data_IF_680367921306
#
_entry.id   IF_680367921306
#
_cell.length_a   1.000
_cell.length_b   1.000
_cell.length_c   1.000
_cell.angle_alpha   90.00
_cell.angle_beta   90.00
_cell.angle_gamma   90.00
#
_symmetry.space_group_name_H-M   'P 1'
#
loop_
_entity.id
_entity.type
_entity.pdbx_description
1 polymer ?
#
# COMPACT_ATOMS: atom_id res chain seq x y z
N UNK A 1 -3.50 29.37 7.14
CA UNK A 1 -3.46 28.05 7.65
C UNK A 1 -3.82 27.16 7.13
N UNK A 2 -3.21 25.64 7.25
CA UNK A 2 -3.10 24.64 5.68
C UNK A 2 -5.28 23.99 5.92
N UNK A 3 -5.62 24.06 5.09
CA UNK A 3 -7.28 23.34 5.25
C UNK A 3 -7.21 22.03 6.15
N UNK A 4 -8.54 21.29 7.02
CA UNK A 4 -8.13 19.92 7.33
C UNK A 4 -7.60 18.73 6.78
N UNK A 5 -8.57 18.96 5.49
CA UNK A 5 -7.92 17.85 4.70
C UNK A 5 -6.42 17.53 4.36
N UNK A 6 -5.61 19.04 3.57
CA UNK A 6 -4.45 18.88 3.77
C UNK A 6 -3.12 18.56 5.04
N UNK A 7 -4.08 18.27 6.19
CA UNK A 7 -3.04 18.50 7.03
C UNK A 7 -3.42 16.48 7.08
N UNK A 8 -4.10 15.76 7.23
CA UNK A 8 -4.66 14.73 6.49
C UNK A 8 -3.57 14.02 5.49
N UNK A 9 -3.82 15.00 4.24
CA UNK A 9 -2.89 14.00 3.19
C UNK A 9 -1.52 14.05 3.53
N UNK A 10 -0.96 15.50 4.34
CA UNK A 10 0.85 15.13 4.34
C UNK A 10 1.11 14.15 5.88
N UNK A 11 0.00 13.97 6.78
CA UNK A 11 0.53 12.91 7.17
C UNK A 11 0.66 11.28 6.18
N UNK A 12 -0.57 11.01 5.39
CA UNK A 12 -0.15 10.31 4.52
C UNK A 12 1.19 10.26 3.90
N UNK A 13 1.59 11.12 3.32
CA UNK A 13 2.77 11.77 2.68
C UNK A 13 3.98 11.68 3.56
N UNK A 14 3.84 11.63 4.60
CA UNK A 14 4.82 11.54 5.53
C UNK A 14 5.28 10.19 5.98
N UNK A 15 3.94 9.56 6.54
CA UNK A 15 4.14 8.08 6.43
C UNK A 15 4.90 7.23 5.07
N UNK A 16 4.66 7.52 3.80
CA UNK A 16 5.40 7.24 3.04
C UNK A 16 6.55 7.60 3.09
N UNK A 17 6.87 8.88 3.11
CA UNK A 17 8.29 9.10 3.12
C UNK A 17 9.23 8.44 3.62
N UNK A 18 8.68 8.06 4.97
CA UNK A 18 9.30 7.49 6.07
C UNK A 18 9.78 5.98 5.51
N UNK A 19 8.45 5.09 5.30
CA UNK A 19 8.59 3.85 4.69
C UNK A 19 9.94 3.87 3.30
N UNK A 20 9.25 4.83 2.08
CA UNK A 20 10.58 4.85 1.07
C UNK A 20 11.49 5.11 0.91
N UNK A 21 11.50 5.91 2.57
CA UNK A 21 13.43 6.20 2.90
C UNK A 21 13.83 5.05 2.94
N UNK A 22 13.54 4.05 3.72
CA UNK A 22 14.15 2.84 4.41
C UNK A 22 14.00 1.87 3.29
N UNK A 23 12.90 1.80 2.24
CA UNK A 23 12.94 0.62 1.38
C UNK A 23 13.64 0.98 0.08
N UNK A 24 14.29 2.11 -0.16
CA UNK A 24 15.34 2.12 -1.65
C UNK A 24 16.22 1.77 -0.51
N UNK A 25 16.67 1.61 0.53
CA UNK A 25 17.63 1.09 1.07
C UNK A 25 18.13 -0.16 1.86
N UNK A 26 16.86 -0.97 1.11
CA UNK A 26 17.21 -2.45 1.46
C UNK A 26 18.11 -2.93 0.30
N UNK A 27 18.99 -2.81 -0.09
CA UNK A 27 20.00 -3.88 -0.29
C UNK A 27 21.32 -2.95 0.46
N UNK A 28 21.24 -1.71 1.55
CA UNK A 28 22.51 -1.70 2.05
C UNK A 28 22.40 -1.83 3.63
N UNK A 29 20.55 -2.36 3.90
CA UNK A 29 20.66 -2.91 5.22
C UNK A 29 20.80 -4.43 4.68
N UNK A 30 20.13 -5.39 4.07
CA UNK A 30 21.04 -6.81 3.69
C UNK A 30 22.52 -6.77 4.30
N UNK A 31 23.00 -5.41 3.66
CA UNK A 31 24.71 -6.03 3.23
C UNK A 31 25.19 -5.72 4.87
N UNK A 32 24.86 -4.48 5.59
CA UNK A 32 25.09 -4.18 6.88
C UNK A 32 24.24 -5.41 7.65
N UNK A 33 23.47 -5.97 7.78
CA UNK A 33 23.19 -7.39 8.44
C UNK A 33 24.05 -8.65 8.46
N UNK A 34 24.17 -8.77 7.18
CA UNK A 34 25.49 -9.79 6.83
C UNK A 34 23.98 -11.06 6.61
N UNK A 35 23.45 -10.63 6.00
CA UNK A 35 21.87 -11.67 5.66
C UNK A 35 21.84 -12.14 4.91
N UNK A 36 21.62 -13.15 4.68
CA UNK A 36 21.24 -13.78 3.01
C UNK A 36 19.47 -12.99 2.63
N UNK A 37 18.77 -13.93 1.65
CA UNK A 37 17.45 -12.87 1.00
C UNK A 37 16.21 -13.56 2.24
N UNK A 38 16.31 -15.21 2.29
CA UNK A 38 15.46 -15.31 3.02
C UNK A 38 15.40 -14.81 4.21
N UNK A 39 16.63 -14.46 5.37
CA UNK A 39 16.50 -14.12 6.32
C UNK A 39 16.26 -12.70 6.40
N UNK A 40 16.54 -11.94 5.34
CA UNK A 40 15.96 -10.71 4.90
C UNK A 40 13.86 -10.64 4.74
N UNK A 41 13.56 -11.36 4.14
CA UNK A 41 12.19 -11.53 3.78
C UNK A 41 11.47 -12.15 5.41
N UNK A 42 12.08 -12.74 6.27
CA UNK A 42 11.87 -13.29 7.73
C UNK A 42 11.92 -11.81 8.60
N UNK A 43 12.83 -11.21 8.08
CA UNK A 43 13.08 -9.86 8.94
C UNK A 43 11.90 -8.76 8.50
N UNK A 44 11.30 -8.49 7.45
CA UNK A 44 10.73 -7.96 6.67
C UNK A 44 9.20 -8.29 7.85
N UNK A 45 8.70 -9.30 7.49
CA UNK A 45 7.30 -9.79 8.01
C UNK A 45 7.02 -9.39 9.60
N UNK A 46 7.87 -8.72 10.24
CA UNK A 46 7.74 -8.39 11.85
C UNK A 46 6.44 -6.98 11.52
N UNK A 47 6.68 -6.19 10.54
CA UNK A 47 5.94 -5.06 9.71
C UNK A 47 4.87 -5.37 9.84
N UNK A 48 4.33 -6.56 8.80
CA UNK A 48 2.96 -7.23 8.71
C UNK A 48 2.76 -7.89 9.86
N UNK A 49 3.36 -8.48 10.56
CA UNK A 49 2.80 -9.35 12.11
C UNK A 49 2.25 -7.78 12.73
N UNK A 50 2.39 -6.66 12.74
CA UNK A 50 2.26 -5.59 13.77
C UNK A 50 1.27 -5.00 13.26
N UNK A 51 1.21 -5.09 11.75
CA UNK A 51 -0.01 -3.99 11.27
C UNK A 51 -1.46 -4.69 11.81
N UNK A 52 -0.78 -5.85 11.07
CA UNK A 52 -2.30 -7.45 11.61
C UNK A 52 -2.88 -6.97 12.69
N UNK A 53 -1.75 -6.67 14.13
CA UNK A 53 -3.12 -6.90 15.11
C UNK A 53 -3.11 -5.48 15.48
N UNK A 54 -2.50 -4.69 14.94
CA UNK A 54 -2.96 -3.03 14.97
C UNK A 54 -4.11 -2.96 14.26
N UNK A 55 -4.31 -2.86 13.17
CA UNK A 55 -5.28 -3.21 12.39
C UNK A 55 -6.90 -3.78 13.09
N UNK A 56 -7.03 -4.95 13.66
CA UNK A 56 -7.39 -5.94 14.38
C UNK A 56 -7.91 -5.36 15.95
N UNK A 57 -7.05 -4.76 16.41
CA UNK A 57 -7.33 -4.37 18.07
C UNK A 57 -6.91 -3.26 18.49
N UNK A 58 -6.31 -1.88 17.36
CA UNK A 58 -6.09 -0.71 18.20
C UNK A 58 -7.27 0.47 18.08
N UNK A 59 -8.35 0.12 17.36
CA UNK A 59 -9.84 0.82 17.58
C UNK A 59 -10.02 1.19 19.00
N UNK A 60 -10.44 0.56 19.59
CA UNK A 60 -10.85 1.65 21.07
C UNK A 60 -9.80 2.03 21.54
N UNK A 61 -8.38 2.07 21.54
CA UNK A 61 -7.06 2.72 21.98
C UNK A 61 -6.77 4.10 20.78
N UNK A 62 -7.17 3.99 19.89
CA UNK A 62 -7.03 5.54 19.09
C UNK A 62 -8.86 6.25 19.49
N UNK A 63 -9.92 5.29 19.57
CA UNK A 63 -11.25 6.25 20.33
C UNK A 63 -10.68 7.22 21.37
N UNK A 64 -10.19 6.63 22.33
CA UNK A 64 -9.72 6.84 23.52
C UNK A 64 -8.46 7.90 23.88
N UNK A 65 -7.56 7.75 22.68
CA UNK A 65 -6.50 8.71 22.22
C UNK A 65 -6.53 10.50 21.27
N UNK A 66 -7.74 9.78 20.35
CA UNK A 66 -8.32 10.81 19.57
C UNK A 66 -6.95 11.04 18.45
N UNK A 67 -8.03 11.41 17.07
CA UNK A 67 -6.87 11.72 16.21
C UNK A 67 -5.45 12.44 15.89
N UNK A 68 -5.43 13.70 16.57
CA UNK A 68 -4.44 13.96 16.70
C UNK A 68 -3.51 13.53 17.52
N UNK A 69 -3.77 12.98 18.93
CA UNK A 69 -2.81 12.29 19.37
C UNK A 69 -1.92 10.97 18.85
N UNK A 70 -3.03 10.14 18.08
CA UNK A 70 -2.70 9.05 17.76
C UNK A 70 -1.53 9.33 15.99
N UNK A 71 -2.40 10.53 15.85
CA UNK A 71 -1.18 10.74 14.50
C UNK A 71 0.07 11.26 15.10
N UNK A 72 0.09 11.98 15.79
CA UNK A 72 1.39 12.51 16.38
C UNK A 72 2.39 10.93 16.82
N UNK A 73 1.82 10.06 17.72
CA UNK A 73 2.65 9.10 18.36
C UNK A 73 2.90 7.89 17.31
N UNK A 74 2.28 7.98 16.20
CA UNK A 74 2.10 6.90 15.21
C UNK A 74 3.27 7.86 14.18
N UNK A 75 2.74 8.61 13.62
CA UNK A 75 3.80 9.38 11.85
C UNK A 75 5.02 9.61 12.77
N UNK A 76 5.38 10.47 14.18
CA UNK A 76 6.72 10.66 14.69
C UNK A 76 7.51 9.17 15.43
N UNK A 77 6.60 8.63 15.65
CA UNK A 77 6.99 7.33 16.39
C UNK A 77 7.75 6.34 15.27
N UNK A 78 6.94 5.67 14.03
CA UNK A 78 7.68 5.06 12.95
C UNK A 78 8.68 5.73 12.84
N UNK A 79 8.65 7.02 12.27
CA UNK A 79 9.99 7.91 11.90
C UNK A 79 11.15 7.67 12.71
N UNK A 80 10.97 7.78 14.13
CA UNK A 80 12.17 7.26 15.10
C UNK A 80 12.36 5.49 15.40
N UNK A 81 11.41 5.02 14.88
CA UNK A 81 12.28 3.71 14.80
C UNK A 81 12.97 3.61 13.69
N UNK A 82 12.24 3.81 12.60
CA UNK A 82 12.81 3.92 11.30
C UNK A 82 14.31 4.52 11.63
N UNK A 83 14.74 5.47 12.00
CA UNK A 83 15.88 5.86 12.12
C UNK A 83 16.90 5.22 12.88
N UNK A 84 16.60 4.67 14.03
CA UNK A 84 17.46 2.95 14.48
C UNK A 84 17.66 2.37 14.23
N UNK A 85 16.94 1.80 12.84
CA UNK A 85 17.25 0.72 11.96
C UNK A 85 18.59 0.52 11.41
N UNK A 86 19.65 1.23 10.56
CA UNK A 86 20.69 1.68 10.48
C UNK A 86 21.85 1.25 11.81
N UNK A 87 21.44 1.68 12.70
CA UNK A 87 22.63 1.03 13.87
C UNK A 87 22.82 -0.28 14.39
N UNK A 88 21.44 -1.01 13.88
CA UNK A 88 21.87 -2.19 14.33
C UNK A 88 22.13 -3.17 13.75
N UNK A 89 22.92 -3.96 13.89
CA UNK A 89 23.49 -5.35 13.50
C UNK A 89 23.37 -6.61 13.25
N UNK A 90 21.65 -6.95 14.15
CA UNK A 90 21.03 -7.71 14.34
C UNK A 90 20.08 -8.10 13.57
N UNK A 91 19.25 -9.05 12.55
CA UNK A 91 18.17 -9.17 12.06
C UNK A 91 17.24 -9.39 13.20
N UNK A 92 16.65 -10.04 14.35
CA UNK A 92 16.08 -9.94 15.47
C UNK A 92 15.32 -8.60 16.16
N UNK A 93 16.70 -7.47 15.66
CA UNK A 93 16.57 -6.59 16.30
C UNK A 93 15.60 -5.32 15.84
N UNK A 94 16.05 -5.61 14.18
CA UNK A 94 15.56 -5.47 12.80
C UNK A 94 13.80 -5.57 12.70
N UNK A 95 13.82 -6.65 12.69
CA UNK A 95 12.55 -7.72 13.23
C UNK A 95 11.59 -6.90 13.97
N UNK A 96 12.36 -6.43 15.49
CA UNK A 96 11.58 -5.95 16.30
C UNK A 96 11.25 -4.52 15.95
N UNK A 97 11.80 -3.43 15.66
CA UNK A 97 11.82 -2.75 14.78
C UNK A 97 10.49 -2.76 13.88
N UNK A 98 10.76 -3.27 12.89
CA UNK A 98 9.41 -3.78 12.14
C UNK A 98 8.79 -4.10 12.05
N UNK A 99 8.36 -4.66 13.09
CA UNK A 99 6.93 -4.81 14.38
C UNK A 99 6.35 -4.22 14.56
N UNK A 100 7.28 -3.14 15.82
CA UNK A 100 6.77 -2.61 16.49
C UNK A 100 5.95 -1.09 15.25
N UNK A 101 7.25 -0.95 14.19
CA UNK A 101 6.51 0.19 13.59
C UNK A 101 5.15 -0.47 12.36
N UNK A 102 5.04 -1.96 12.40
CA UNK A 102 3.96 -1.77 11.64
C UNK A 102 2.56 -1.99 12.60
N UNK A 103 3.02 -1.88 14.27
CA UNK A 103 1.83 -2.00 14.92
C UNK A 103 1.39 -0.26 15.00
N UNK A 104 2.26 0.72 15.13
CA UNK A 104 1.91 2.37 14.66
C UNK A 104 1.28 2.28 13.13
N UNK A 105 1.86 1.35 12.15
CA UNK A 105 1.38 1.73 10.76
C UNK A 105 0.22 1.68 10.59
N UNK A 106 -0.30 0.12 11.42
CA UNK A 106 -1.83 -0.36 11.20
C UNK A 106 -3.12 1.09 12.06
N UNK A 107 -1.99 1.16 13.42
CA UNK A 107 -2.72 2.47 13.85
C UNK A 107 -3.16 4.04 13.71
N UNK A 108 -2.07 4.03 12.68
CA UNK A 108 -2.29 5.16 11.84
C UNK A 108 -2.97 4.89 10.40
N UNK A 109 -2.99 4.11 10.31
CA UNK A 109 -4.19 3.65 8.82
C UNK A 109 -5.29 4.38 9.07
N UNK A 110 -5.76 3.05 10.26
CA UNK A 110 -7.19 3.50 11.23
C UNK A 110 -7.40 4.76 10.59
N UNK A 111 -6.54 5.65 11.85
CA UNK A 111 -6.44 6.94 12.41
C UNK A 111 -6.92 7.73 11.29
N UNK A 112 -6.13 7.99 10.01
CA UNK A 112 -6.16 8.43 9.06
C UNK A 112 -7.24 8.18 7.83
N UNK A 113 -7.70 7.58 7.78
CA UNK A 113 -8.71 6.77 6.91
C UNK A 113 -10.26 7.20 7.77
N UNK A 114 -10.17 6.70 9.32
CA UNK A 114 -11.31 7.35 9.46
C UNK A 114 -11.37 8.83 9.86
N UNK A 115 -10.63 10.10 9.38
CA UNK A 115 -10.36 10.69 10.16
C UNK A 115 -11.00 11.70 8.66
N UNK A 116 -9.98 11.03 7.24
CA UNK A 116 -10.60 12.16 5.88
C UNK A 116 -12.01 11.17 5.89
N UNK A 117 -12.52 10.32 6.37
CA UNK A 117 -14.14 9.93 5.68
C UNK A 117 -14.86 10.88 6.36
N UNK A 118 -14.60 11.54 7.94
CA UNK A 118 -15.46 12.25 8.59
C UNK A 118 -15.36 13.57 7.52
N UNK A 119 -13.66 14.53 7.24
CA UNK A 119 -14.05 15.69 6.28
C UNK A 119 -14.51 15.36 5.15
N UNK A 120 -14.89 14.01 4.64
CA UNK A 120 -15.09 13.75 2.94
C UNK A 120 -16.92 13.91 3.52
N UNK A 121 -17.91 13.56 4.14
CA UNK A 121 -18.85 13.57 5.11
C UNK A 121 -19.53 14.78 5.33
N UNK A 122 -18.55 15.99 5.42
CA UNK A 122 -18.89 17.40 5.96
C UNK A 122 -18.68 18.04 4.14
N UNK A 123 -17.61 17.49 3.74
CA UNK A 123 -17.10 18.42 2.98
C UNK A 123 -18.79 18.01 1.01
N UNK A 124 -19.15 16.97 1.37
CA UNK A 124 -19.97 16.54 0.57
C UNK A 124 -19.06 16.06 -0.73
N UNK A 125 -17.48 15.36 -0.53
CA UNK A 125 -16.77 15.98 -2.00
C UNK A 125 -15.39 14.61 -1.30
N UNK A 126 -15.38 13.79 -2.58
CA UNK A 126 -14.72 12.50 -2.46
C UNK A 126 -13.15 13.20 -2.29
N UNK A 127 -12.72 12.49 -0.96
CA UNK A 127 -11.10 12.61 -0.71
C UNK A 127 -10.02 11.32 -0.22
N UNK A 128 -10.80 10.42 -0.06
CA UNK A 128 -10.22 9.13 0.06
C UNK A 128 -8.83 9.08 -0.90
N UNK A 129 -9.46 9.04 -2.25
CA UNK A 129 -8.30 8.81 -3.57
C UNK A 129 -7.25 9.59 -3.57
N UNK A 130 -7.35 10.60 -3.00
CA UNK A 130 -6.41 11.75 -2.79
C UNK A 130 -5.90 11.74 -2.02
N UNK A 131 -6.09 11.23 -0.48
CA UNK A 131 -5.26 10.89 0.73
C UNK A 131 -3.93 9.91 -0.04
N UNK A 132 -4.55 8.78 -0.30
CA UNK A 132 -3.77 7.37 -0.85
C UNK A 132 -2.52 8.00 -1.90
N UNK A 133 -3.32 8.75 -2.78
CA UNK A 133 -2.03 9.33 -4.11
C UNK A 133 -1.41 10.49 -3.41
N UNK A 134 -1.36 11.19 -2.18
CA UNK A 134 -0.63 11.47 -1.12
C UNK A 134 0.42 10.72 -0.51
N UNK A 135 0.25 9.62 -0.03
CA UNK A 135 1.00 8.47 0.24
C UNK A 135 1.75 8.00 -1.13
N UNK A 136 1.11 7.92 -2.10
CA UNK A 136 1.95 7.23 -3.38
C UNK A 136 2.95 8.11 -3.58
N UNK A 137 2.68 9.62 -3.71
CA UNK A 137 3.40 10.52 -4.31
C UNK A 137 4.58 10.34 -3.02
N UNK A 138 4.55 10.82 -2.08
CA UNK A 138 5.18 10.48 -1.07
C UNK A 138 6.40 9.55 -1.10
N UNK A 139 5.91 8.28 -1.57
CA UNK A 139 6.71 6.55 -1.63
C UNK A 139 7.64 7.48 -2.60
N UNK A 140 7.04 7.78 -3.87
CA UNK A 140 7.82 8.13 -4.96
C UNK A 140 8.70 9.32 -4.92
N UNK A 141 8.70 9.90 -4.69
CA UNK A 141 9.74 11.04 -4.33
C UNK A 141 10.64 10.80 -3.19
N UNK A 142 10.47 9.74 -2.48
CA UNK A 142 11.51 10.06 -1.01
C UNK A 142 12.33 8.70 -2.01
N UNK A 143 11.96 7.58 -2.75
CA UNK A 143 12.63 6.27 -3.60
C UNK A 143 13.53 7.02 -4.25
N UNK A 144 12.97 8.36 -5.10
CA UNK A 144 13.57 8.89 -6.02
C UNK A 144 14.98 9.61 -5.29
N UNK A 145 14.61 10.71 -4.25
CA UNK A 145 15.74 11.01 -3.41
C UNK A 145 16.63 10.42 -2.82
N UNK A 146 16.12 8.93 -2.46
CA UNK A 146 16.95 8.18 -1.16
C UNK A 146 17.83 7.32 -2.88
N UNK A 147 17.61 7.04 -3.84
CA UNK A 147 18.32 6.74 -4.67
C UNK A 147 19.83 7.65 -5.56
N UNK A 148 19.58 9.09 -4.95
CA UNK A 148 20.31 10.20 -5.51
C UNK A 148 21.09 10.18 -3.92
N UNK A 149 20.65 10.04 -3.24
CA UNK A 149 21.67 9.92 -1.72
C UNK A 149 22.75 9.14 -1.29
N UNK A 150 21.80 8.05 -2.44
CA UNK A 150 22.74 6.52 -2.06
C UNK A 150 23.58 6.25 -2.99
N UNK A 151 23.83 7.07 -4.46
CA UNK A 151 24.47 7.41 -5.46
C UNK A 151 25.72 8.22 -5.18
N UNK A 152 25.25 9.49 -3.83
CA UNK A 152 26.14 10.41 -3.63
C UNK A 152 27.07 9.36 -2.33
N UNK A 153 27.15 8.46 -1.99
CA UNK A 153 27.75 7.81 -1.10
C UNK A 153 27.25 8.28 0.99
N UNK A 154 26.43 8.82 0.06
CA UNK A 154 25.41 9.45 1.86
C UNK A 154 25.39 7.58 2.41
N UNK A 155 26.08 7.80 3.53
CA UNK A 155 25.65 7.07 4.92
C UNK A 155 24.17 6.19 4.65
N UNK A 156 23.38 5.27 5.33
CA UNK A 156 22.04 5.10 5.62
C UNK A 156 21.49 5.47 6.55
N UNK A 157 22.85 5.79 7.76
CA UNK A 157 22.64 6.54 9.10
C UNK A 157 22.06 8.05 8.69
N UNK A 158 23.18 8.95 8.01
CA UNK A 158 22.61 10.02 7.78
C UNK A 158 21.14 10.45 7.32
N UNK A 159 20.79 9.63 5.76
CA UNK A 159 19.87 9.46 5.25
C UNK A 159 19.06 9.32 6.51
N UNK A 160 18.30 8.11 7.01
CA UNK A 160 17.52 8.37 7.62
C UNK A 160 17.52 9.07 9.09
N UNK A 161 18.52 9.82 9.64
CA UNK A 161 18.53 10.78 10.55
C UNK A 161 18.06 12.11 9.69
N UNK A 162 18.33 12.76 8.74
CA UNK A 162 17.72 13.51 7.95
C UNK A 162 16.57 13.69 7.88
N UNK A 163 15.59 12.00 7.36
CA UNK A 163 14.19 11.53 6.82
C UNK A 163 13.58 12.39 8.12
N UNK A 164 14.02 11.34 9.74
CA UNK A 164 13.22 11.88 10.63
C UNK A 164 13.14 12.69 11.35
N UNK A 165 14.21 13.96 10.93
CA UNK A 165 14.40 15.10 11.50
C UNK A 165 13.54 15.94 10.50
N UNK A 166 13.36 15.80 8.80
CA UNK A 166 12.33 16.55 8.38
C UNK A 166 11.03 16.14 8.90
N UNK A 167 10.64 15.10 8.88
CA UNK A 167 9.32 14.18 9.22
C UNK A 167 9.05 14.88 10.69
N UNK A 168 10.05 15.04 11.37
CA UNK A 168 9.47 15.60 12.87
C UNK A 168 9.22 17.42 12.90
N UNK A 169 10.29 17.78 12.01
CA UNK A 169 9.74 19.20 12.25
C UNK A 169 8.26 19.16 10.92
N UNK A 170 8.68 19.21 10.19
CA UNK A 170 6.93 19.01 8.83
C UNK A 170 5.83 18.31 9.84
N UNK A 171 5.85 16.91 10.04
CA UNK A 171 4.90 16.41 10.81
C UNK A 171 4.58 16.98 12.27
N UNK A 172 5.12 17.39 13.36
CA UNK A 172 4.58 17.87 14.41
C UNK A 172 4.26 19.28 14.26
N UNK A 173 4.46 20.10 13.05
CA UNK A 173 3.86 21.35 12.74
C UNK A 173 2.03 20.95 11.96
N UNK A 174 2.38 19.69 11.24
CA UNK A 174 1.30 20.24 10.49
C UNK A 174 0.06 19.37 11.36
N UNK A 175 0.76 18.17 12.34
CA UNK A 175 -0.21 17.31 13.40
C UNK A 175 -1.03 18.55 14.43
N UNK A 176 -0.01 19.38 14.91
CA UNK A 176 -0.07 20.37 16.50
C UNK A 176 -1.63 21.27 15.41
N UNK A 177 -1.87 20.97 13.94
CA UNK A 177 -2.76 21.72 14.08
C UNK A 177 -4.12 21.19 13.51
N UNK A 178 -4.26 19.84 13.86
CA UNK A 178 -4.98 18.93 13.23
C UNK A 178 -6.36 19.36 14.34
N UNK A 179 -7.68 19.39 13.70
CA UNK A 179 -8.52 19.70 14.49
C UNK A 179 -9.55 17.99 14.29
N UNK A 180 -10.13 17.22 15.75
CA UNK A 180 -10.94 16.20 14.86
C UNK A 180 -12.24 17.17 14.22
N UNK A 181 -12.19 16.45 12.75
CA UNK A 181 -14.00 16.31 12.20
C UNK A 181 -14.98 15.79 13.31
N UNK A 182 -16.29 16.49 13.45
CA UNK A 182 -17.20 15.58 14.34
C UNK A 182 -17.63 14.61 13.50
N UNK A 183 -17.72 13.54 14.59
CA UNK A 183 -18.20 12.16 14.36
C UNK A 183 -19.14 12.41 13.08
N UNK A 184 -19.23 11.29 11.87
CA UNK A 184 -20.37 11.03 11.76
C UNK A 184 -21.41 10.06 11.76
N UNK A 185 -22.73 10.52 12.25
CA UNK A 185 -23.69 9.88 12.76
C UNK A 185 -23.86 8.22 12.22
N UNK A 186 -23.07 7.79 12.37
CA UNK A 186 -23.32 6.08 11.63
C UNK A 186 -24.87 5.69 12.65
N UNK A 187 -25.63 4.97 11.96
CA UNK A 187 -26.70 4.06 11.89
C UNK A 187 -26.46 3.05 12.82
N UNK A 188 -26.17 2.87 14.08
CA UNK A 188 -25.93 2.25 14.83
C UNK A 188 -25.84 0.14 14.49
N UNK A 189 -26.17 -0.28 13.46
CA UNK A 189 -26.87 -1.66 12.95
C UNK A 189 -25.97 -2.69 12.66
N UNK A 190 -24.08 -2.27 12.21
CA UNK A 190 -23.35 -3.32 11.61
C UNK A 190 -21.87 -3.15 12.52
N UNK A 191 -22.20 -3.95 13.86
CA UNK A 191 -20.51 -4.21 14.23
C UNK A 191 -20.30 -5.06 13.03
N UNK A 192 -19.03 -4.50 12.26
CA UNK A 192 -17.77 -5.32 11.48
C UNK A 192 -17.64 -6.56 12.44
N UNK A 193 -17.70 -7.99 11.79
CA UNK A 193 -17.11 -9.10 12.44
C UNK A 193 -15.75 -8.95 12.52
N UNK A 194 -15.27 -9.30 13.96
CA UNK A 194 -13.93 -9.30 13.88
C UNK A 194 -13.08 -10.15 12.81
N UNK A 195 -14.12 -10.66 12.75
CA UNK A 195 -13.18 -12.09 11.86
C UNK A 195 -14.71 -12.65 10.68
N UNK A 196 -14.05 -12.36 9.22
CA UNK A 196 -15.19 -13.18 7.97
C UNK A 196 -14.73 -13.57 7.58
N UNK A 197 -14.95 -15.14 7.03
CA UNK A 197 -14.60 -15.78 6.37
C UNK A 197 -14.95 -15.83 4.68
N UNK A 198 -14.51 -15.78 4.02
CA UNK A 198 -14.69 -15.41 2.35
C UNK A 198 -15.75 -16.45 2.12
N UNK A 199 -17.09 -16.33 0.92
CA UNK A 199 -18.14 -17.39 0.68
C UNK A 199 -17.50 -17.76 -0.29
N UNK A 200 -17.69 -18.68 -0.85
CA UNK A 200 -17.08 -19.44 -2.43
C UNK A 200 -17.49 -18.70 -3.69
N UNK A 201 -18.49 -17.45 -3.39
CA UNK A 201 -18.70 -16.40 -4.80
C UNK A 201 -17.88 -15.23 -4.46
N UNK A 202 -16.90 -15.49 -3.38
CA UNK A 202 -16.19 -13.96 -3.04
C UNK A 202 -14.71 -14.36 -3.11
N UNK A 203 -14.55 -16.02 -3.45
CA UNK A 203 -12.88 -16.22 -3.26
C UNK A 203 -12.39 -15.74 -5.15
N UNK A 204 -12.99 -15.59 -6.07
CA UNK A 204 -12.35 -15.18 -7.45
C UNK A 204 -11.71 -13.33 -6.68
N UNK A 205 -12.58 -12.75 -6.38
CA UNK A 205 -12.09 -11.49 -6.12
C UNK A 205 -11.08 -11.99 -4.96
N UNK A 206 -10.82 -12.87 -3.70
CA UNK A 206 -9.81 -12.66 -3.09
C UNK A 206 -8.66 -13.22 -4.25
N UNK A 207 -8.90 -13.77 -4.65
CA UNK A 207 -7.49 -14.62 -5.83
C UNK A 207 -7.26 -13.13 -6.58
N UNK A 208 -8.01 -12.46 -7.12
CA UNK A 208 -7.10 -10.96 -7.75
C UNK A 208 -6.43 -10.08 -6.83
N UNK A 209 -6.86 -9.83 -5.94
CA UNK A 209 -6.32 -9.07 -4.46
C UNK A 209 -5.00 -9.87 -4.08
N UNK A 210 -5.04 -11.30 -3.90
CA UNK A 210 -4.09 -11.86 -3.68
C UNK A 210 -2.71 -11.42 -4.81
N UNK A 211 -3.05 -12.19 -6.08
CA UNK A 211 -2.07 -12.12 -7.18
C UNK A 211 -1.81 -10.20 -6.80
N UNK A 212 -1.90 -9.09 -7.01
CA UNK A 212 -2.23 -7.70 -7.03
C UNK A 212 -1.63 -7.60 -5.99
N UNK A 213 -1.57 -8.18 -4.54
CA UNK A 213 -0.72 -7.60 -3.40
C UNK A 213 0.97 -8.31 -3.43
N UNK A 214 0.66 -9.36 -3.75
CA UNK A 214 1.89 -10.56 -4.01
C UNK A 214 2.89 -9.29 -5.36
N UNK A 215 2.55 -9.21 -6.43
CA UNK A 215 3.64 -8.77 -7.04
C UNK A 215 3.55 -6.74 -6.81
N UNK A 216 2.50 -6.98 -5.92
CA UNK A 216 2.54 -5.08 -5.37
C UNK A 216 4.05 -5.42 -4.29
N UNK A 217 4.01 -6.09 -3.27
CA UNK A 217 4.87 -6.33 -2.45
C UNK A 217 6.49 -6.83 -2.90
N UNK A 218 6.29 -7.70 -4.24
CA UNK A 218 7.53 -8.09 -5.06
C UNK A 218 8.33 -6.85 -5.66
N UNK A 219 7.22 -5.83 -6.33
CA UNK A 219 7.91 -4.11 -6.62
C UNK A 219 8.50 -3.52 -5.68
N UNK A 220 8.05 -3.36 -4.36
CA UNK A 220 7.94 -2.58 -3.19
C UNK A 220 9.62 -2.95 -2.15
N UNK A 221 9.49 -4.10 -2.14
CA UNK A 221 10.26 -4.88 -1.34
C UNK A 221 11.74 -5.06 -2.28
N UNK A 222 11.34 -5.98 -3.00
CA UNK A 222 12.73 -6.52 -3.79
C UNK A 222 13.10 -5.74 -4.96
N UNK A 223 12.56 -4.99 -5.39
CA UNK A 223 12.43 -4.32 -6.88
C UNK A 223 14.29 -3.53 -6.90
N UNK A 224 14.95 -2.94 -5.70
CA UNK A 224 15.95 -2.60 -5.29
C UNK A 224 17.17 -3.20 -5.56
N UNK A 225 16.75 -4.29 -4.66
CA UNK A 225 17.75 -5.78 -4.74
C UNK A 225 18.09 -6.06 -5.86
N UNK A 226 16.95 -6.41 -6.72
CA UNK A 226 16.88 -7.10 -7.98
C UNK A 226 17.71 -6.00 -9.01
N UNK A 227 17.71 -5.00 -9.09
CA UNK A 227 18.86 -4.03 -10.01
C UNK A 227 20.25 -4.29 -9.47
N UNK A 228 20.39 -4.21 -8.61
CA UNK A 228 21.43 -4.34 -7.78
C UNK A 228 22.46 -6.12 -8.06
N UNK A 229 21.19 -7.12 -7.62
CA UNK A 229 22.08 -8.69 -7.86
C UNK A 229 21.62 -8.97 -8.96
N UNK A 230 20.46 -8.80 -10.65
CA UNK A 230 20.53 -9.39 -11.69
C UNK A 230 21.61 -8.46 -12.31
N UNK A 231 22.15 -6.51 -12.44
CA UNK A 231 22.57 -6.41 -13.15
C UNK A 231 24.05 -5.64 -12.78
N UNK A 232 24.23 -5.55 -11.55
CA UNK A 232 25.25 -4.77 -10.66
C UNK A 232 25.34 -3.45 -11.32
N UNK A 233 24.18 -2.85 -11.24
CA UNK A 233 24.16 -1.44 -11.49
C UNK A 233 24.33 -0.45 -11.20
N UNK A 234 24.37 0.82 -10.37
CA UNK A 234 24.47 1.87 -9.89
C UNK A 234 23.70 2.41 -9.05
N UNK A 235 23.97 2.32 -7.74
CA UNK A 235 23.21 2.66 -6.90
C UNK A 235 21.90 3.67 -7.04
N UNK A 236 22.15 4.78 -7.79
CA UNK A 236 21.04 5.55 -8.69
C UNK A 236 20.05 4.59 -9.66
N UNK A 237 20.45 3.98 -10.80
CA UNK A 237 19.86 3.18 -11.21
C UNK A 237 18.86 2.13 -10.72
N UNK A 238 19.68 1.44 -9.40
CA UNK A 238 19.27 0.43 -8.73
C UNK A 238 17.63 0.93 -8.24
N UNK A 239 17.83 1.79 -7.55
CA UNK A 239 17.28 2.81 -6.96
C UNK A 239 15.60 2.86 -7.94
N UNK A 240 15.66 3.24 -9.27
CA UNK A 240 14.64 3.73 -10.14
C UNK A 240 14.35 2.78 -10.61
N UNK A 241 14.39 1.14 -9.86
CA UNK A 241 13.29 -0.24 -9.96
C UNK A 241 11.94 0.61 -9.06
N UNK A 242 12.11 0.82 -7.99
CA UNK A 242 11.38 1.18 -6.64
C UNK A 242 10.92 2.58 -7.35
N UNK A 243 10.92 3.41 -7.62
CA UNK A 243 11.05 4.90 -8.13
C UNK A 243 9.63 4.58 -9.34
N UNK A 244 10.00 4.15 -10.22
CA UNK A 244 9.19 3.57 -11.53
C UNK A 244 7.80 2.95 -11.04
N UNK A 245 8.36 2.00 -10.73
CA UNK A 245 6.80 1.08 -10.11
C UNK A 245 6.33 1.88 -9.60
N UNK A 246 6.77 3.13 -8.16
CA UNK A 246 5.57 3.82 -7.22
C UNK A 246 4.85 5.08 -7.79
N UNK A 247 5.99 5.81 -8.79
CA UNK A 247 5.53 6.54 -9.49
C UNK A 247 4.51 5.98 -10.80
N UNK A 248 4.40 4.75 -11.34
CA UNK A 248 3.60 4.50 -12.44
C UNK A 248 1.91 3.99 -11.81
N UNK A 249 2.32 3.37 -10.76
CA UNK A 249 1.08 3.20 -9.58
C UNK A 249 0.41 4.26 -8.89
N UNK A 250 1.28 5.22 -8.61
CA UNK A 250 0.88 6.62 -8.27
C UNK A 250 -0.08 7.21 -9.18
N UNK A 251 0.00 7.47 -10.82
CA UNK A 251 -0.26 7.39 -11.93
C UNK A 251 -1.51 7.10 -12.09
N UNK A 252 -0.98 5.66 -12.19
CA UNK A 252 -2.68 4.73 -12.70
C UNK A 252 -3.60 4.75 -11.52
N UNK A 253 -3.58 5.13 -10.11
CA UNK A 253 -4.78 5.12 -9.42
C UNK A 253 -4.96 6.40 -9.45
N UNK A 254 -4.42 7.50 -9.86
CA UNK A 254 -5.49 9.12 -9.54
C UNK A 254 -5.76 9.24 -11.17
N UNK A 255 -5.95 8.03 -12.36
CA UNK A 255 -6.43 8.25 -12.94
C UNK A 255 -7.61 6.85 -13.46
N UNK A 256 -7.34 5.89 -12.18
CA UNK A 256 -8.22 4.96 -12.58
C UNK A 256 -9.95 5.46 -12.71
N UNK A 257 -10.15 6.38 -11.68
CA UNK A 257 -11.90 6.56 -11.48
C UNK A 257 -12.38 6.61 -12.93
N UNK A 258 -11.80 7.75 -14.05
CA UNK A 258 -12.52 8.39 -14.70
C UNK A 258 -12.65 7.01 -16.04
N UNK A 259 -11.64 6.10 -16.18
CA UNK A 259 -11.26 5.30 -17.40
C UNK A 259 -12.25 4.21 -16.39
N UNK A 260 -12.43 3.28 -15.01
CA UNK A 260 -13.56 2.65 -14.70
C UNK A 260 -14.70 3.08 -15.43
N UNK A 261 -15.26 4.34 -14.64
CA UNK A 261 -16.76 4.80 -15.50
C UNK A 261 -16.50 4.90 -16.95
N UNK A 262 -16.11 5.03 -17.56
CA UNK A 262 -16.15 5.36 -19.04
C UNK A 262 -16.06 3.42 -19.25
N UNK A 263 -15.00 2.60 -19.04
CA UNK A 263 -14.76 1.41 -19.76
C UNK A 263 -15.24 0.19 -19.05
N UNK A 264 -15.79 0.22 -17.17
CA UNK A 264 -16.06 -0.36 -16.45
C UNK A 264 -15.31 -1.26 -16.22
N UNK A 265 -15.38 -1.97 -14.54
CA UNK A 265 -14.45 -2.58 -13.87
C UNK A 265 -13.66 -3.41 -14.45
N UNK A 266 -14.45 -4.24 -15.17
CA UNK A 266 -14.02 -5.87 -15.71
C UNK A 266 -12.87 -5.52 -16.72
N UNK A 267 -13.01 -4.18 -17.84
CA UNK A 267 -12.63 -4.01 -18.94
C UNK A 267 -10.90 -3.55 -18.31
N UNK A 268 -10.90 -2.23 -17.61
CA UNK A 268 -9.92 -2.02 -16.89
C UNK A 268 -9.17 -2.83 -16.33
N UNK A 269 -9.51 -3.55 -15.17
CA UNK A 269 -8.70 -4.96 -14.65
C UNK A 269 -8.43 -5.83 -16.14
N UNK A 270 -8.95 -6.06 -16.46
CA UNK A 270 -8.21 -6.77 -17.75
C UNK A 270 -7.15 -6.30 -18.43
N UNK A 271 -6.97 -5.20 -18.43
CA UNK A 271 -6.07 -4.28 -19.08
C UNK A 271 -5.17 -4.12 -18.30
N UNK A 272 -5.34 -4.07 -16.94
CA UNK A 272 -4.51 -3.88 -15.56
C UNK A 272 -3.56 -5.08 -15.54
N UNK A 273 -4.31 -6.30 -15.38
CA UNK A 273 -3.51 -7.45 -14.88
C UNK A 273 -2.55 -7.79 -15.91
N UNK A 274 -3.35 -7.90 -17.48
CA UNK A 274 -1.98 -8.00 -18.33
C UNK A 274 -0.94 -7.11 -18.82
N UNK A 275 -0.48 -5.84 -18.22
CA UNK A 275 -0.17 -5.50 -17.97
C UNK A 275 0.98 -5.64 -16.97
N UNK A 276 0.50 -6.24 -15.80
CA UNK A 276 1.03 -6.54 -14.22
C UNK A 276 1.90 -7.75 -15.03
N UNK A 277 0.91 -8.97 -15.73
CA UNK A 277 1.84 -9.67 -15.66
C UNK A 277 2.49 -9.35 -17.55
N UNK A 278 2.59 -8.87 -18.29
CA UNK A 278 3.82 -8.39 -19.43
C UNK A 278 4.73 -7.65 -18.49
N UNK A 279 4.84 -7.02 -17.27
CA UNK A 279 5.56 -6.38 -16.30
C UNK A 279 6.63 -7.67 -16.17
N UNK A 280 6.00 -8.57 -15.24
CA UNK A 280 6.13 -9.81 -14.79
C UNK A 280 6.85 -10.34 -15.40
N UNK A 281 6.90 -10.66 -16.54
CA UNK A 281 7.84 -11.42 -17.40
C UNK A 281 9.04 -10.66 -18.31
N UNK A 282 8.33 -8.88 -17.92
CA UNK A 282 9.49 -8.74 -18.75
C UNK A 282 10.56 -8.60 -17.76
N UNK A 283 10.20 -8.55 -16.34
CA UNK A 283 11.62 -8.14 -15.15
C UNK A 283 12.16 -9.32 -15.32
N UNK A 284 10.94 -10.72 -15.50
CA UNK A 284 11.80 -11.92 -15.68
C UNK A 284 13.21 -12.61 -16.31
N UNK A 285 12.72 -11.87 -17.29
CA UNK A 285 13.06 -12.18 -18.81
C UNK A 285 14.09 -10.84 -19.54
N UNK A 286 14.59 -10.32 -18.53
CA UNK A 286 15.18 -9.20 -18.72
C UNK A 286 16.54 -9.33 -19.50
N UNK A 287 17.37 -8.96 -20.39
CA UNK A 287 18.53 -9.22 -20.89
C UNK A 287 19.49 -7.99 -20.32
N UNK A 288 18.87 -7.01 -20.14
CA UNK A 288 19.83 -5.74 -19.76
C UNK A 288 18.79 -4.66 -18.80
N UNK A 289 18.91 -4.00 -17.77
CA UNK A 289 18.62 -2.95 -16.87
C UNK A 289 17.20 -1.98 -17.08
N UNK A 290 17.26 -1.54 -18.77
CA UNK A 290 16.49 -0.90 -18.90
C UNK A 290 15.08 -1.43 -19.32
N UNK A 291 14.82 -2.59 -20.04
CA UNK A 291 13.82 -3.54 -19.69
C UNK A 291 13.30 -3.76 -18.69
N UNK A 292 13.73 -4.52 -17.40
CA UNK A 292 13.44 -4.32 -16.05
C UNK A 292 12.69 -3.15 -15.51
N UNK A 293 13.31 -1.87 -15.63
CA UNK A 293 12.83 -0.84 -15.80
C UNK A 293 11.17 -0.21 -16.29
N UNK A 294 11.08 -0.65 -17.37
CA UNK A 294 10.26 -0.59 -17.67
C UNK A 294 9.11 -1.57 -17.32
N UNK A 295 9.47 -3.24 -17.16
CA UNK A 295 8.80 -3.87 -16.34
C UNK A 295 8.44 -3.32 -14.87
N UNK A 296 9.19 -2.87 -13.89
CA UNK A 296 8.84 -2.46 -13.07
C UNK A 296 7.47 -1.22 -13.27
N UNK A 297 7.94 -0.23 -13.97
CA UNK A 297 6.68 0.61 -14.22
C UNK A 297 5.65 0.20 -14.70
N UNK A 298 5.20 -1.19 -15.67
CA UNK A 298 4.12 -2.12 -15.87
C UNK A 298 3.84 -2.76 -14.90
N UNK A 299 4.55 -3.02 -13.84
CA UNK A 299 4.05 -4.03 -12.63
C UNK A 299 3.19 -2.81 -11.85
N UNK A 300 3.67 -1.85 -11.90
CA UNK A 300 3.07 -1.02 -10.59
C UNK A 300 2.10 0.15 -11.01
N UNK A 301 2.03 0.21 -12.07
CA UNK A 301 0.58 0.49 -13.29
C UNK A 301 -0.39 -0.73 -12.98
N UNK A 302 0.22 -1.93 -13.25
CA UNK A 302 -0.89 -2.81 -13.58
C UNK A 302 -1.49 -3.35 -12.13
N UNK A 303 -0.48 -3.45 -11.43
CA UNK A 303 -1.67 -3.76 -9.72
C UNK A 303 -2.10 -2.66 -9.29
N UNK A 304 -2.01 -1.17 -10.07
CA UNK A 304 -2.49 0.16 -9.07
C UNK A 304 -3.91 -0.09 -8.40
N UNK A 305 -4.66 -0.46 -9.52
CA UNK A 305 -6.21 -0.31 -9.17
C UNK A 305 -7.26 -1.84 -8.86
N UNK A 306 -6.43 -2.76 -8.97
CA UNK A 306 -7.01 -4.32 -8.84
C UNK A 306 -7.81 -4.50 -7.32
N UNK A 307 -6.94 -4.03 -6.56
CA UNK A 307 -7.56 -4.26 -5.04
C UNK A 307 -8.79 -3.42 -4.90
N UNK A 308 -8.51 -1.93 -4.99
CA UNK A 308 -9.86 -1.39 -5.29
C UNK A 308 -10.87 -2.05 -6.28
N UNK A 309 -10.68 -2.11 -6.77
CA UNK A 309 -11.56 -2.63 -7.75
C UNK A 309 -12.30 -4.36 -7.16
N UNK A 310 -11.71 -4.96 -6.73
CA UNK A 310 -12.31 -5.56 -5.76
C UNK A 310 -12.63 -5.63 -4.66
N UNK A 311 -12.65 -4.64 -3.88
CA UNK A 311 -13.36 -3.84 -2.68
C UNK A 311 -14.66 -3.52 -3.20
N UNK A 312 -14.85 -2.47 -4.06
CA UNK A 312 -16.18 -2.53 -4.74
C UNK A 312 -17.19 -2.98 -5.06
N UNK A 313 -16.40 -4.45 -5.79
CA UNK A 313 -17.08 -5.53 -6.35
C UNK A 313 -17.44 -6.41 -5.11
N UNK A 314 -16.96 -6.52 -3.98
CA UNK A 314 -16.91 -7.02 -2.79
C UNK A 314 -17.98 -6.45 -2.19
N UNK A 315 -18.15 -5.44 -2.13
CA UNK A 315 -19.38 -4.77 -1.32
C UNK A 315 -20.40 -4.34 -1.98
N UNK A 316 -20.55 -4.59 -3.48
CA UNK A 316 -21.80 -5.00 -4.63
C UNK A 316 -22.49 -5.90 -4.14
N UNK A 317 -21.69 -6.65 -3.81
CA UNK A 317 -22.52 -8.74 -4.00
C UNK A 317 -23.67 -8.40 -2.60
N UNK A 318 -24.56 -9.21 -2.55
CA UNK A 318 -25.92 -9.32 -2.18
C UNK A 318 -26.17 -10.28 -1.45
N UNK A 319 -24.79 -11.76 -1.39
CA UNK A 319 -24.86 -12.84 -0.92
C UNK A 319 -24.86 -12.91 0.72
N UNK A 320 -24.53 -11.67 0.95
CA UNK A 320 -24.25 -11.04 2.73
C UNK A 320 -24.04 -9.91 2.80
N UNK A 321 -24.15 -8.95 4.17
CA UNK A 321 -23.97 -7.24 4.18
C UNK A 321 -22.56 -7.24 3.68
N UNK A 322 -22.48 -5.65 2.86
CA UNK A 322 -21.01 -5.24 2.46
C UNK A 322 -20.28 -5.49 3.28
N UNK A 323 -20.31 -4.51 4.10
CA UNK A 323 -19.28 -5.05 5.39
C UNK A 323 -18.81 -6.27 5.69
N UNK A 324 -19.63 -7.33 5.82
CA UNK A 324 -18.71 -8.58 6.01
C UNK A 324 -17.89 -9.27 4.80
N UNK A 325 -18.69 -8.89 3.56
CA UNK A 325 -17.78 -9.06 2.76
C UNK A 325 -16.77 -8.74 1.81
N UNK A 326 -16.75 -7.33 2.66
CA UNK A 326 -15.41 -6.09 2.47
C UNK A 326 -14.46 -6.56 3.63
N UNK A 327 -14.53 -6.99 4.63
CA UNK A 327 -13.96 -7.35 5.85
C UNK A 327 -13.37 -8.61 5.28
N UNK A 328 -13.98 -9.60 4.63
CA UNK A 328 -13.51 -11.33 4.68
C UNK A 328 -12.47 -10.81 3.36
N UNK A 329 -12.61 -10.42 2.20
CA UNK A 329 -11.41 -10.27 1.41
C UNK A 329 -10.35 -9.12 1.96
N UNK A 330 -10.59 -8.49 2.67
CA UNK A 330 -9.42 -7.67 3.31
C UNK A 330 -8.34 -8.17 3.78
N UNK A 331 -9.43 -9.39 4.84
CA UNK A 331 -8.61 -10.39 6.14
C UNK A 331 -7.96 -11.20 4.73
N UNK A 332 -8.46 -12.21 3.87
CA UNK A 332 -7.67 -12.77 2.77
C UNK A 332 -6.27 -12.25 2.29
N UNK A 333 -6.66 -11.24 1.90
CA UNK A 333 -5.46 -10.69 0.62
C UNK A 333 -4.31 -9.79 1.46
N UNK A 334 -4.96 -9.42 2.72
CA UNK A 334 -3.75 -8.88 3.71
C UNK A 334 -2.65 -10.20 4.49
N UNK A 335 -3.08 -11.40 3.98
CA UNK A 335 -2.24 -12.68 4.59
C UNK A 335 -1.31 -12.56 3.56
N UNK A 336 -1.23 -12.35 2.32
CA UNK A 336 -0.46 -11.95 1.17
C UNK A 336 0.93 -11.22 1.61
N UNK A 337 0.63 -10.07 2.58
CA UNK A 337 1.65 -9.11 2.79
C UNK A 337 2.67 -9.84 4.34
N UNK A 338 2.43 -11.00 4.78
CA UNK A 338 2.47 -11.89 5.88
C UNK A 338 3.23 -12.45 5.27
N UNK A 339 3.14 -12.92 4.01
CA UNK A 339 3.69 -14.53 3.10
C UNK A 339 4.87 -13.86 2.17
N UNK A 340 4.16 -12.67 1.37
CA UNK A 340 5.12 -12.45 0.44
C UNK A 340 6.63 -12.05 0.31
N UNK A 341 6.88 -11.39 1.80
CA UNK A 341 8.32 -10.78 1.69
C UNK A 341 9.13 -12.25 1.95
N UNK A 342 8.91 -13.56 2.38
CA UNK A 342 9.58 -14.38 3.35
C UNK A 342 9.70 -15.77 2.26
N UNK A 343 8.49 -15.80 1.35
CA UNK A 343 8.58 -16.57 0.27
C UNK A 343 9.05 -16.00 -0.86
N UNK A 344 9.46 -14.22 -1.23
CA UNK A 344 10.05 -13.87 -2.40
C UNK A 344 11.52 -14.25 -1.69
N UNK A 345 11.95 -13.71 -0.84
CA UNK A 345 13.11 -14.27 0.02
C UNK A 345 13.48 -15.57 -0.11
N UNK A 346 13.07 -16.29 -0.34
CA UNK A 346 13.47 -17.78 -0.32
C UNK A 346 13.37 -18.41 -1.44
N UNK A 347 12.97 -18.09 -2.20
CA UNK A 347 12.99 -18.02 -3.88
C UNK A 347 14.08 -17.33 -4.37
N UNK A 348 14.24 -16.01 -3.91
CA UNK A 348 14.70 -15.27 -4.49
C UNK A 348 16.53 -15.94 -4.34
N UNK A 349 16.64 -16.43 -2.97
CA UNK A 349 17.86 -16.73 -2.58
C UNK A 349 18.20 -18.17 -3.41
N UNK A 350 17.29 -19.07 -3.01
CA UNK A 350 17.45 -20.59 -3.59
C UNK A 350 17.84 -20.86 -4.95
N UNK A 351 16.71 -20.01 -5.85
CA UNK A 351 16.82 -19.77 -7.04
C UNK A 351 17.08 -18.64 -8.02
N UNK A 352 17.28 -17.43 -7.65
CA UNK A 352 17.33 -16.47 -7.96
C UNK A 352 16.25 -15.12 -7.46
N UNK A 353 16.73 -13.86 -8.21
CA UNK A 353 16.12 -12.84 -8.40
C UNK A 353 15.11 -12.99 -9.35
N UNK A 354 15.68 -13.67 -10.94
CA UNK A 354 14.17 -13.57 -11.42
C UNK A 354 13.71 -14.90 -11.49
N UNK A 355 13.73 -15.88 -10.70
CA UNK A 355 12.59 -16.71 -10.29
C UNK A 355 11.56 -16.27 -9.11
N UNK A 356 12.26 -15.23 -8.26
CA UNK A 356 11.21 -14.86 -7.64
C UNK A 356 10.02 -14.15 -8.28
N UNK A 357 10.39 -13.17 -9.21
CA UNK A 357 9.57 -12.38 -9.63
C UNK A 357 8.94 -13.35 -10.68
N UNK A 358 9.12 -14.44 -11.44
CA UNK A 358 8.57 -14.97 -11.86
C UNK A 358 7.14 -16.07 -11.19
N UNK A 359 7.25 -16.29 -10.03
CA UNK A 359 6.72 -16.86 -8.84
C UNK A 359 5.63 -15.91 -8.95
N UNK A 360 5.40 -14.72 -8.71
CA UNK A 360 3.80 -13.67 -9.04
C UNK A 360 3.77 -13.97 -10.47
N UNK A 361 3.56 -14.48 -11.42
CA UNK A 361 3.34 -14.47 -12.72
C UNK A 361 2.10 -15.44 -12.84
N UNK A 362 1.55 -16.34 -12.13
CA UNK A 362 0.72 -17.72 -12.14
C UNK A 362 -0.06 -16.97 -11.14
N UNK A 363 0.02 -16.38 -10.17
CA UNK A 363 -1.25 -15.81 -9.37
C UNK A 363 -1.81 -14.51 -10.28
N UNK A 364 -1.09 -13.91 -11.19
CA UNK A 364 -1.46 -12.61 -11.94
C UNK A 364 -2.05 -13.38 -13.23
N UNK A 365 -1.55 -14.36 -13.73
CA UNK A 365 -2.02 -14.85 -15.09
C UNK A 365 -3.71 -15.82 -14.98
N UNK A 366 -3.68 -16.25 -13.67
CA UNK A 366 -5.02 -16.98 -12.84
C UNK A 366 -5.82 -15.98 -12.92
N UNK A 367 -5.62 -15.05 -12.20
CA UNK A 367 -6.36 -14.04 -11.65
C UNK A 367 -7.46 -13.30 -13.24
N UNK A 368 -6.65 -13.56 -14.37
CA UNK A 368 -7.95 -13.22 -15.55
C UNK A 368 -8.87 -14.19 -15.31
N UNK A 369 -8.95 -14.94 -15.73
CA UNK A 369 -10.21 -16.10 -15.02
C UNK A 369 -11.43 -15.91 -14.31
N UNK A 370 -10.30 -14.85 -13.22
CA UNK A 370 -11.73 -14.45 -11.86
C UNK A 370 -12.42 -13.24 -12.10
N UNK A 371 -11.57 -12.51 -13.00
CA UNK A 371 -12.14 -11.00 -13.37
C UNK A 371 -13.86 -11.10 -14.12
N UNK A 372 -14.05 -12.38 -14.54
CA UNK A 372 -15.40 -12.40 -14.43
C UNK A 372 -16.69 -12.29 -13.40
N UNK A 373 -16.26 -11.62 -12.11
CA UNK A 373 -16.60 -11.81 -11.01
C UNK A 373 -17.06 -10.15 -10.83
N UNK A 374 -15.88 -9.38 -11.47
CA UNK A 374 -16.49 -8.25 -11.63
C UNK A 374 -17.28 -7.66 -12.41
N UNK A 375 -17.95 -6.26 -12.27
CA UNK A 375 -19.01 -5.66 -13.11
C UNK A 375 -18.23 -5.56 -14.65
N UNK A 376 -19.07 -5.81 -15.41
CA UNK A 376 -18.88 -5.69 -17.04
C UNK A 376 -18.86 -3.85 -17.06
N UNK A 377 -19.75 -3.26 -16.40
CA UNK A 377 -20.32 -2.22 -16.63
C UNK A 377 -20.94 -1.43 -15.03
N UNK A 378 -20.60 -0.32 -14.67
CA UNK A 378 -21.46 0.57 -13.48
C UNK A 378 -22.65 0.37 -14.45
N UNK A 379 -23.67 -0.01 -13.77
CA UNK A 379 -25.27 0.50 -14.20
C UNK A 379 -25.55 1.58 -14.01
N UNK A 380 -25.12 2.18 -14.56
CA UNK A 380 -26.15 3.92 -14.80
C UNK A 380 -27.46 3.30 -15.19
N UNK A 381 -28.11 3.75 -13.77
CA UNK A 381 -29.57 3.60 -13.85
C UNK A 381 -29.82 3.84 -14.82
N UNK A 382 -31.02 2.26 -15.68
CA UNK A 382 -31.82 3.09 -16.75
C UNK A 382 -33.25 3.85 -16.53
N UNK A 383 -32.79 4.10 -15.48
CA UNK A 383 -34.47 4.55 -15.05
C UNK A 383 -33.45 6.29 -15.65
N UNK A 384 -32.84 7.01 -15.90
CA UNK A 384 -32.49 8.61 -16.43
C UNK A 384 -33.28 9.61 -14.72
N UNK A 385 -33.23 9.17 -13.50
CA UNK A 385 -33.95 9.20 -12.57
C UNK A 385 -33.05 9.43 -11.45
N UNK A 386 -32.16 11.16 -12.30
CA UNK A 386 -31.43 11.40 -11.16
C UNK A 386 -32.47 11.96 -9.57
N UNK A 387 -31.73 10.86 -8.73
CA UNK A 387 -31.72 10.67 -7.15
C UNK A 387 -32.17 12.47 -6.65
N UNK A 388 -34.00 12.26 -7.14
CA UNK A 388 -34.31 13.35 -6.63
C UNK A 388 -34.62 13.05 -4.73
N UNK A 389 -33.81 14.19 -3.97
CA UNK A 389 -34.31 13.85 -2.66
C UNK A 389 -35.75 14.04 -2.33
N UNK A 390 -36.06 13.19 -1.25
CA UNK A 390 -37.06 12.56 -1.92
C UNK A 390 -38.39 13.76 -0.67
N UNK A 391 -39.45 13.68 -1.16
CA UNK A 391 -40.64 14.48 -0.51
C UNK A 391 -41.23 13.88 0.28
N UNK A 392 -40.62 14.44 1.73
CA UNK A 392 -41.20 14.21 2.89
C UNK A 392 -42.91 14.71 2.72
N UNK A 393 -43.38 13.72 3.33
CA UNK A 393 -44.86 14.06 3.11
C UNK A 393 -45.14 15.44 3.31
N UNK A 394 -46.25 15.76 3.41
CA UNK A 394 -47.24 16.72 3.68
C UNK A 394 -48.47 16.08 4.45
N UNK A 395 -49.58 16.79 5.06
CA UNK A 395 -50.34 15.98 6.12
C UNK A 395 -51.31 15.63 5.71
#
# INVERSE_FOLDING_TARGET
>A
MLAPQHRIYTCFFLFAVTLGALFARMPDLQVALGVDKSELGLTLIGMSIGSLISLTLSSPLIARLGVRTTAFLTVLGIAAIFAIIPWLDAAPAVFACFFCAGLLGGALEINLNVEIDRIEAQASRGMMSRAHGFWSLGFFVTALIASGIRQAGISMQAHMTGTVIAVFVIGGFVIAGIRPAPARVQHADAKAPTFALPSLGLLPLCIIGIAAFLAEGAGIDWSAIYMRDVFAVEPFVGGLGLTLFTFCMAMARLFADPVVDRFGARTVATALTLLAASGLAAVSFAPHPYLALIGFAAIGAGCSALYPLTISAAAQRTDRPAHVNVAALGQVTFIVFFLAPPLLGFVAEHAGMRIAYLVCLPPIVFSLFCLKALPIRRALDSTGEGWAPGEAGRP
#
